data_IF_532201775934
#
_entry.id   IF_532201775934
#
_cell.length_a   1.000
_cell.length_b   1.000
_cell.length_c   1.000
_cell.angle_alpha   90.00
_cell.angle_beta   90.00
_cell.angle_gamma   90.00
#
_symmetry.space_group_name_H-M   'P 1'
#
loop_
_entity.id
_entity.type
_entity.pdbx_description
1 polymer ?
2 branched ?
3 water ?
#
# COMPACT_ATOMS: atom_id res chain seq x y z
N UNK A 3 10.16 -10.25 18.68
CA UNK A 3 10.98 -10.86 17.62
C UNK A 3 11.28 -12.35 17.89
N UNK A 4 10.42 -13.26 17.39
CA UNK A 4 10.64 -14.70 17.46
C UNK A 4 11.31 -15.33 16.23
N UNK A 5 10.95 -16.59 15.95
CA UNK A 5 11.35 -17.38 14.77
C UNK A 5 12.67 -16.95 14.11
N UNK A 6 12.66 -16.96 12.77
CA UNK A 6 13.68 -16.30 11.96
C UNK A 6 13.04 -15.08 11.35
N UNK A 7 12.40 -14.27 12.22
CA UNK A 7 11.58 -13.11 11.85
C UNK A 7 12.24 -12.26 10.79
N UNK A 8 11.43 -11.72 9.88
CA UNK A 8 11.95 -10.86 8.82
C UNK A 8 11.88 -9.38 9.15
N UNK A 9 13.00 -8.68 9.03
CA UNK A 9 13.03 -7.21 9.13
C UNK A 9 13.40 -6.66 7.78
N UNK A 10 12.62 -5.69 7.33
CA UNK A 10 12.76 -5.17 5.97
C UNK A 10 12.43 -3.71 5.88
N UNK A 11 12.85 -3.09 4.78
CA UNK A 11 12.49 -1.71 4.49
C UNK A 11 11.92 -1.66 3.07
N UNK A 12 10.83 -0.91 2.87
CA UNK A 12 10.23 -0.79 1.54
C UNK A 12 10.63 0.48 0.80
N UNK A 13 10.72 0.33 -0.52
CA UNK A 13 10.78 1.42 -1.50
C UNK A 13 9.55 1.33 -2.46
N UNK A 14 9.37 2.27 -3.37
CA UNK A 14 8.35 2.09 -4.43
C UNK A 14 8.79 2.72 -5.74
N UNK A 15 8.57 2.01 -6.84
CA UNK A 15 9.07 2.42 -8.15
C UNK A 15 9.04 3.91 -8.44
N UNK A 16 7.87 4.54 -8.42
CA UNK A 16 7.81 5.94 -8.83
C UNK A 16 8.41 6.90 -7.82
N UNK A 17 8.43 6.48 -6.57
CA UNK A 17 8.82 7.33 -5.48
C UNK A 17 10.33 7.43 -5.37
N UNK A 18 11.05 6.50 -6.01
CA UNK A 18 12.51 6.44 -5.85
C UNK A 18 13.31 6.29 -7.13
N UNK A 19 12.66 5.83 -8.20
CA UNK A 19 13.41 5.36 -9.37
C UNK A 19 14.02 6.46 -10.24
N UNK A 20 13.23 7.45 -10.63
CA UNK A 20 13.62 8.36 -11.70
C UNK A 20 13.64 7.59 -13.01
N UNK A 21 14.27 8.19 -14.02
CA UNK A 21 14.36 7.58 -15.35
C UNK A 21 13.00 7.39 -16.00
N UNK A 22 12.07 8.29 -15.69
CA UNK A 22 10.67 8.20 -16.11
C UNK A 22 10.51 7.95 -17.62
N UNK A 23 11.47 8.43 -18.42
CA UNK A 23 11.46 8.15 -19.85
C UNK A 23 12.78 7.59 -20.30
N UNK A 24 13.43 6.87 -19.39
CA UNK A 24 14.70 6.26 -19.70
C UNK A 24 14.54 4.88 -20.34
N UNK A 25 15.29 4.64 -21.41
CA UNK A 25 15.54 3.30 -21.92
C UNK A 25 14.29 2.58 -22.42
N UNK A 26 13.33 3.32 -22.95
CA UNK A 26 12.13 2.72 -23.50
C UNK A 26 10.88 2.78 -22.62
N UNK A 27 11.01 3.38 -21.44
CA UNK A 27 9.94 3.36 -20.47
C UNK A 27 8.78 4.19 -20.98
N UNK A 28 7.57 3.67 -20.85
CA UNK A 28 6.38 4.38 -21.23
C UNK A 28 5.93 5.29 -20.11
N UNK A 29 5.17 6.36 -20.44
CA UNK A 29 4.72 7.21 -19.32
C UNK A 29 3.71 6.49 -18.40
N UNK A 30 3.81 6.74 -17.11
CA UNK A 30 2.84 6.23 -16.16
C UNK A 30 2.00 7.42 -15.74
N UNK A 31 1.01 7.22 -14.86
CA UNK A 31 0.04 8.30 -14.59
C UNK A 31 0.62 9.46 -13.77
N UNK A 32 1.62 9.17 -12.95
CA UNK A 32 2.24 10.21 -12.17
C UNK A 32 3.14 11.08 -13.06
N UNK A 33 3.72 10.46 -14.08
CA UNK A 33 4.39 11.22 -15.12
C UNK A 33 3.44 12.28 -15.68
N UNK A 34 2.27 11.89 -16.15
CA UNK A 34 1.31 12.85 -16.70
C UNK A 34 0.78 13.82 -15.62
N UNK A 35 0.54 13.31 -14.42
CA UNK A 35 -0.06 14.11 -13.35
C UNK A 35 0.87 15.24 -12.93
N UNK A 36 2.09 14.87 -12.52
CA UNK A 36 3.08 15.85 -12.04
C UNK A 36 3.54 16.81 -13.14
N UNK A 37 3.55 16.38 -14.39
CA UNK A 37 3.91 17.30 -15.47
C UNK A 37 2.84 18.40 -15.73
N UNK A 38 1.60 18.16 -15.30
CA UNK A 38 0.48 19.09 -15.51
C UNK A 38 0.47 20.33 -14.61
N UNK A 39 1.31 20.34 -13.58
CA UNK A 39 1.33 21.42 -12.61
C UNK A 39 0.00 21.66 -11.90
N UNK A 40 -0.37 22.93 -11.74
CA UNK A 40 -1.46 23.27 -10.81
C UNK A 40 -0.81 23.01 -9.47
N UNK A 41 -1.55 22.97 -8.39
CA UNK A 41 -0.81 22.89 -7.16
C UNK A 41 -1.07 21.55 -6.52
N UNK A 42 -1.13 20.56 -7.41
CA UNK A 42 -1.51 19.22 -7.05
C UNK A 42 -0.41 18.56 -6.26
N UNK A 43 0.82 18.80 -6.70
CA UNK A 43 1.99 18.39 -5.91
C UNK A 43 2.61 19.62 -5.26
N UNK A 44 3.06 19.46 -4.02
CA UNK A 44 3.87 20.48 -3.34
C UNK A 44 4.91 21.04 -4.32
N UNK A 45 4.93 22.36 -4.46
CA UNK A 45 5.88 23.07 -5.33
C UNK A 45 6.00 22.56 -6.78
N UNK A 46 5.01 21.79 -7.23
CA UNK A 46 5.04 21.22 -8.58
C UNK A 46 6.20 20.28 -8.80
N UNK A 47 6.61 19.61 -7.73
CA UNK A 47 7.70 18.63 -7.81
C UNK A 47 7.23 17.40 -8.57
N UNK A 48 8.18 16.70 -9.21
CA UNK A 48 7.88 15.51 -9.97
C UNK A 48 8.79 14.43 -9.45
N UNK A 49 8.51 13.16 -9.82
CA UNK A 49 9.43 12.03 -9.66
C UNK A 49 10.26 11.73 -10.93
N UNK A 50 10.57 12.76 -11.73
CA UNK A 50 11.49 12.58 -12.88
C UNK A 50 12.85 12.01 -12.53
N UNK A 51 13.33 12.33 -11.33
CA UNK A 51 14.64 11.88 -10.87
C UNK A 51 14.44 11.15 -9.56
N UNK A 52 13.58 11.70 -8.70
CA UNK A 52 13.41 11.18 -7.34
C UNK A 52 14.79 10.83 -6.72
N UNK A 53 14.97 9.61 -6.24
CA UNK A 53 16.20 9.23 -5.55
C UNK A 53 17.27 8.82 -6.53
N UNK A 54 16.94 8.88 -7.82
CA UNK A 54 17.73 8.30 -8.88
C UNK A 54 17.98 6.79 -8.75
N UNK A 55 17.08 6.06 -8.12
CA UNK A 55 17.32 4.64 -7.92
C UNK A 55 17.41 3.76 -9.18
N UNK A 56 16.95 4.24 -10.34
CA UNK A 56 17.10 3.48 -11.57
C UNK A 56 18.58 3.48 -12.02
N UNK A 57 19.35 4.45 -11.50
CA UNK A 57 20.75 4.65 -11.87
C UNK A 57 21.74 4.41 -10.73
N UNK A 58 21.31 4.54 -9.50
CA UNK A 58 22.20 4.44 -8.35
C UNK A 58 21.73 3.33 -7.47
N UNK A 59 21.47 2.15 -8.04
CA UNK A 59 20.89 1.06 -7.28
C UNK A 59 21.89 0.45 -6.26
N UNK A 60 23.17 0.38 -6.62
CA UNK A 60 24.18 -0.09 -5.67
C UNK A 60 24.24 0.76 -4.40
N UNK A 61 23.95 2.06 -4.54
CA UNK A 61 23.82 2.92 -3.38
C UNK A 61 22.70 2.40 -2.47
N UNK A 62 21.62 1.93 -3.09
CA UNK A 62 20.52 1.37 -2.31
C UNK A 62 20.93 0.06 -1.65
N UNK A 63 21.59 -0.78 -2.44
CA UNK A 63 22.11 -2.05 -1.94
C UNK A 63 22.99 -1.82 -0.71
N UNK A 64 23.94 -0.88 -0.82
CA UNK A 64 24.80 -0.50 0.29
C UNK A 64 24.06 -0.21 1.58
N UNK A 65 23.01 0.61 1.49
CA UNK A 65 22.13 0.90 2.62
C UNK A 65 21.46 -0.36 3.11
N UNK A 66 21.04 -1.22 2.20
CA UNK A 66 20.30 -2.41 2.58
C UNK A 66 21.25 -3.23 3.41
N UNK A 67 22.43 -3.45 2.86
CA UNK A 67 23.51 -4.17 3.54
C UNK A 67 23.89 -3.57 4.87
N UNK A 68 24.03 -2.23 4.91
CA UNK A 68 24.40 -1.53 6.14
C UNK A 68 23.36 -1.76 7.22
N UNK A 69 22.09 -1.81 6.82
CA UNK A 69 21.00 -2.13 7.75
C UNK A 69 20.96 -3.60 8.14
N UNK A 70 21.59 -4.45 7.33
CA UNK A 70 21.46 -5.89 7.49
C UNK A 70 20.03 -6.43 7.40
N UNK A 71 19.25 -5.95 6.43
CA UNK A 71 17.85 -6.37 6.33
C UNK A 71 17.82 -7.83 5.94
N UNK A 72 16.89 -8.58 6.51
CA UNK A 72 16.69 -9.94 6.13
C UNK A 72 15.93 -9.97 4.82
N UNK A 73 15.13 -8.91 4.59
CA UNK A 73 14.28 -8.73 3.42
C UNK A 73 14.36 -7.32 2.82
N UNK A 74 13.84 -7.14 1.60
CA UNK A 74 13.70 -5.81 1.01
C UNK A 74 12.46 -5.72 0.12
N UNK A 75 11.60 -4.75 0.40
CA UNK A 75 10.39 -4.60 -0.40
C UNK A 75 10.56 -3.49 -1.41
N UNK A 76 10.43 -3.84 -2.69
CA UNK A 76 10.38 -2.82 -3.74
C UNK A 76 9.19 -3.13 -4.64
N UNK A 77 8.91 -2.22 -5.58
CA UNK A 77 7.84 -2.45 -6.57
C UNK A 77 8.40 -2.49 -7.97
N UNK A 78 7.65 -3.11 -8.89
CA UNK A 78 8.02 -3.13 -10.29
C UNK A 78 7.26 -2.05 -11.04
N UNK A 79 7.97 -1.40 -11.96
CA UNK A 79 7.34 -0.36 -12.76
C UNK A 79 6.61 -0.96 -13.97
N UNK A 80 5.30 -1.05 -13.86
CA UNK A 80 4.48 -1.58 -14.97
C UNK A 80 4.85 -0.95 -16.34
N UNK A 81 4.91 0.38 -16.40
CA UNK A 81 5.27 1.05 -17.64
C UNK A 81 6.79 1.06 -17.95
N UNK A 82 7.64 0.65 -16.99
CA UNK A 82 9.07 0.47 -17.30
C UNK A 82 9.22 -0.87 -17.99
N UNK A 83 8.54 -1.89 -17.43
CA UNK A 83 8.54 -3.21 -18.03
C UNK A 83 7.71 -3.27 -19.33
N UNK A 84 6.44 -2.84 -19.25
CA UNK A 84 5.55 -2.91 -20.43
C UNK A 84 5.06 -1.50 -20.80
N UNK A 85 5.84 -0.78 -21.64
CA UNK A 85 5.62 0.66 -21.90
C UNK A 85 4.19 1.06 -22.28
N UNK A 86 3.50 0.21 -23.02
CA UNK A 86 2.12 0.47 -23.44
C UNK A 86 1.14 -0.35 -22.62
N UNK A 87 1.62 -0.99 -21.55
CA UNK A 87 0.76 -1.76 -20.63
C UNK A 87 0.58 -3.25 -20.93
N UNK A 88 0.82 -3.64 -22.17
CA UNK A 88 0.60 -5.02 -22.59
C UNK A 88 1.92 -5.74 -22.84
N UNK A 89 1.86 -7.05 -23.05
CA UNK A 89 3.06 -7.80 -23.34
C UNK A 89 3.46 -7.68 -24.80
N UNK A 90 2.63 -6.98 -25.58
CA UNK A 90 2.93 -6.72 -26.99
C UNK A 90 4.24 -5.96 -27.22
N UNK A 91 4.76 -5.32 -26.20
CA UNK A 91 6.01 -4.61 -26.34
C UNK A 91 6.73 -4.68 -24.99
N UNK A 92 7.79 -5.48 -24.95
CA UNK A 92 8.55 -5.76 -23.74
C UNK A 92 9.87 -4.98 -23.73
N UNK A 93 10.14 -4.29 -22.62
CA UNK A 93 11.38 -3.51 -22.48
C UNK A 93 12.47 -4.29 -21.77
N UNK A 94 13.37 -4.89 -22.54
CA UNK A 94 14.47 -5.67 -21.96
C UNK A 94 15.31 -4.91 -20.91
N UNK A 95 15.45 -3.59 -21.05
CA UNK A 95 16.26 -2.79 -20.09
C UNK A 95 15.62 -2.76 -18.73
N UNK A 96 14.30 -2.61 -18.70
CA UNK A 96 13.52 -2.77 -17.48
C UNK A 96 13.75 -4.12 -16.84
N UNK A 97 13.86 -5.17 -17.65
CA UNK A 97 13.98 -6.55 -17.16
C UNK A 97 15.36 -6.68 -16.57
N UNK A 98 16.40 -6.29 -17.33
CA UNK A 98 17.78 -6.34 -16.81
C UNK A 98 17.89 -5.69 -15.45
N UNK A 99 17.16 -4.59 -15.27
CA UNK A 99 17.26 -3.75 -14.08
C UNK A 99 16.68 -4.44 -12.85
N UNK A 100 15.46 -4.97 -12.95
CA UNK A 100 14.89 -5.62 -11.79
C UNK A 100 15.62 -6.94 -11.57
N UNK A 101 16.06 -7.58 -12.65
CA UNK A 101 16.87 -8.79 -12.50
C UNK A 101 18.12 -8.54 -11.67
N UNK A 102 18.77 -7.38 -11.88
CA UNK A 102 19.92 -6.99 -11.07
C UNK A 102 19.63 -6.75 -9.58
N UNK A 103 18.57 -6.03 -9.28
CA UNK A 103 18.15 -5.84 -7.90
C UNK A 103 18.00 -7.20 -7.21
N UNK A 104 17.22 -8.08 -7.84
CA UNK A 104 16.93 -9.41 -7.30
C UNK A 104 18.21 -10.25 -7.12
N UNK A 105 19.07 -10.28 -8.14
CA UNK A 105 20.28 -11.07 -8.09
C UNK A 105 21.22 -10.53 -7.00
N UNK A 106 21.43 -9.21 -6.98
CA UNK A 106 22.22 -8.60 -5.91
C UNK A 106 21.60 -8.91 -4.54
N UNK A 107 20.29 -8.78 -4.42
CA UNK A 107 19.64 -9.12 -3.15
C UNK A 107 19.86 -10.56 -2.67
N UNK A 108 19.78 -11.53 -3.59
CA UNK A 108 19.99 -12.94 -3.23
C UNK A 108 21.43 -13.29 -2.91
N UNK A 109 22.39 -12.66 -3.58
CA UNK A 109 23.80 -12.92 -3.29
C UNK A 109 24.28 -12.29 -1.97
N UNK A 110 23.54 -11.31 -1.46
CA UNK A 110 23.80 -10.81 -0.11
C UNK A 110 22.90 -11.46 0.94
N UNK A 111 22.12 -12.48 0.56
CA UNK A 111 21.34 -13.25 1.51
C UNK A 111 20.09 -12.55 2.02
N UNK A 112 19.70 -11.48 1.31
CA UNK A 112 18.45 -10.75 1.57
C UNK A 112 17.29 -11.26 0.68
N UNK A 113 16.11 -11.45 1.27
CA UNK A 113 14.93 -11.99 0.56
C UNK A 113 14.07 -10.87 -0.04
N UNK A 114 13.86 -10.88 -1.37
CA UNK A 114 13.06 -9.83 -2.03
C UNK A 114 11.55 -9.96 -1.77
N UNK A 115 10.87 -8.83 -1.63
CA UNK A 115 9.38 -8.81 -1.59
C UNK A 115 8.88 -7.86 -2.68
N UNK A 116 8.18 -8.39 -3.66
CA UNK A 116 7.92 -7.61 -4.87
C UNK A 116 6.47 -7.21 -5.03
N UNK A 117 6.24 -5.91 -4.98
CA UNK A 117 4.98 -5.33 -5.33
C UNK A 117 4.91 -5.17 -6.87
N UNK A 118 3.82 -5.65 -7.50
CA UNK A 118 3.68 -5.55 -8.93
C UNK A 118 3.18 -4.18 -9.28
N UNK A 119 2.28 -3.66 -8.47
CA UNK A 119 1.65 -2.39 -8.79
C UNK A 119 1.59 -1.53 -7.51
N UNK A 120 2.13 -0.31 -7.59
CA UNK A 120 2.17 0.63 -6.46
C UNK A 120 1.74 2.01 -6.94
N UNK A 121 0.43 2.22 -7.08
CA UNK A 121 -0.21 3.50 -7.43
C UNK A 121 0.22 4.08 -8.78
N UNK A 122 0.55 3.22 -9.75
CA UNK A 122 1.32 3.73 -10.92
C UNK A 122 1.01 3.15 -12.30
N UNK A 123 -0.28 3.07 -12.60
CA UNK A 123 -0.77 2.64 -13.89
C UNK A 123 -0.05 3.30 -15.05
N UNK A 124 0.35 2.51 -16.07
CA UNK A 124 0.63 3.03 -17.42
C UNK A 124 -0.42 4.01 -17.91
N UNK A 125 0.01 5.17 -18.43
CA UNK A 125 -0.93 6.14 -19.02
C UNK A 125 -1.90 5.52 -20.03
N UNK A 126 -1.41 4.63 -20.89
CA UNK A 126 -2.22 3.91 -21.86
C UNK A 126 -3.45 3.28 -21.19
N UNK A 127 -3.19 2.58 -20.09
CA UNK A 127 -4.24 1.85 -19.43
C UNK A 127 -5.26 2.78 -18.78
N UNK A 128 -4.80 3.93 -18.27
CA UNK A 128 -5.68 4.91 -17.66
C UNK A 128 -6.54 5.57 -18.74
N UNK A 129 -5.99 5.78 -19.95
CA UNK A 129 -6.78 6.31 -21.07
C UNK A 129 -7.97 5.41 -21.45
N UNK A 130 -7.91 4.15 -21.02
CA UNK A 130 -8.95 3.17 -21.35
C UNK A 130 -9.82 2.86 -20.15
N UNK A 131 -9.91 3.85 -19.25
CA UNK A 131 -10.78 3.79 -18.09
C UNK A 131 -10.08 3.59 -16.78
N UNK A 132 -8.78 3.20 -16.83
CA UNK A 132 -8.10 2.73 -15.62
C UNK A 132 -8.94 1.71 -14.86
N UNK A 133 -8.91 1.79 -13.53
CA UNK A 133 -9.58 0.82 -12.65
C UNK A 133 -11.11 0.98 -12.59
N UNK A 134 -11.64 1.89 -13.41
CA UNK A 134 -13.08 2.04 -13.62
C UNK A 134 -13.63 1.07 -14.66
N UNK A 135 -12.75 0.57 -15.55
CA UNK A 135 -13.14 -0.33 -16.62
C UNK A 135 -12.79 -1.75 -16.20
N UNK A 136 -13.62 -2.72 -16.54
CA UNK A 136 -13.29 -4.08 -16.10
C UNK A 136 -12.26 -4.69 -17.05
N UNK A 137 -12.04 -4.04 -18.19
CA UNK A 137 -10.95 -4.38 -19.11
C UNK A 137 -9.62 -4.41 -18.38
N UNK A 138 -9.53 -3.65 -17.29
CA UNK A 138 -8.33 -3.60 -16.50
C UNK A 138 -7.99 -4.95 -15.86
N UNK A 139 -9.00 -5.71 -15.45
CA UNK A 139 -8.81 -7.02 -14.82
C UNK A 139 -7.93 -7.97 -15.68
N UNK A 140 -8.24 -8.06 -16.96
CA UNK A 140 -7.46 -8.85 -17.90
C UNK A 140 -6.05 -8.27 -18.08
N UNK A 141 -5.96 -6.93 -18.20
CA UNK A 141 -4.70 -6.20 -18.30
C UNK A 141 -3.72 -6.51 -17.15
N UNK A 142 -4.22 -6.39 -15.93
CA UNK A 142 -3.43 -6.66 -14.75
C UNK A 142 -2.98 -8.09 -14.66
N UNK A 143 -3.88 -9.02 -14.99
CA UNK A 143 -3.62 -10.46 -14.91
C UNK A 143 -2.50 -10.82 -15.89
N UNK A 144 -2.57 -10.28 -17.09
CA UNK A 144 -1.50 -10.51 -18.07
C UNK A 144 -0.14 -9.92 -17.66
N UNK A 145 -0.15 -8.70 -17.10
CA UNK A 145 1.02 -8.08 -16.47
C UNK A 145 1.55 -8.93 -15.33
N UNK A 146 0.68 -9.31 -14.41
CA UNK A 146 1.04 -10.21 -13.30
C UNK A 146 1.64 -11.52 -13.79
N UNK A 147 0.99 -12.17 -14.73
CA UNK A 147 1.56 -13.36 -15.35
C UNK A 147 2.97 -13.14 -15.87
N UNK A 148 3.17 -12.02 -16.57
CA UNK A 148 4.48 -11.64 -17.10
C UNK A 148 5.53 -11.49 -16.00
N UNK A 149 5.14 -10.89 -14.87
CA UNK A 149 6.05 -10.68 -13.73
C UNK A 149 6.44 -11.98 -13.03
N UNK A 150 5.46 -12.87 -12.83
CA UNK A 150 5.74 -14.19 -12.26
C UNK A 150 6.68 -14.94 -13.17
N UNK A 151 6.36 -14.94 -14.46
CA UNK A 151 7.18 -15.64 -15.42
C UNK A 151 8.63 -15.20 -15.36
N UNK A 152 8.85 -13.88 -15.42
CA UNK A 152 10.19 -13.30 -15.58
C UNK A 152 11.02 -13.35 -14.29
N UNK A 153 10.37 -13.14 -13.16
CA UNK A 153 11.11 -12.91 -11.92
C UNK A 153 10.93 -14.01 -10.89
N UNK A 154 9.97 -14.90 -11.14
CA UNK A 154 9.51 -15.83 -10.13
C UNK A 154 10.41 -17.02 -9.89
N UNK A 155 11.32 -17.31 -10.83
CA UNK A 155 12.33 -18.35 -10.61
C UNK A 155 13.10 -18.07 -9.32
N UNK A 156 13.24 -16.78 -8.98
CA UNK A 156 13.90 -16.46 -7.73
C UNK A 156 13.22 -15.46 -6.78
N UNK A 157 12.06 -14.91 -7.17
CA UNK A 157 11.20 -14.18 -6.24
C UNK A 157 10.11 -15.13 -5.70
N UNK A 158 10.00 -15.21 -4.38
CA UNK A 158 9.03 -16.12 -3.75
C UNK A 158 7.96 -15.40 -2.91
N UNK A 159 8.05 -14.08 -2.79
CA UNK A 159 7.14 -13.33 -1.92
C UNK A 159 6.62 -12.17 -2.72
N UNK A 160 5.31 -12.14 -2.93
CA UNK A 160 4.69 -11.12 -3.79
C UNK A 160 3.58 -10.35 -3.13
N UNK A 161 3.58 -9.06 -3.37
CA UNK A 161 2.39 -8.27 -3.11
C UNK A 161 1.92 -7.82 -4.48
N UNK A 162 0.66 -8.13 -4.78
CA UNK A 162 0.14 -7.89 -6.13
C UNK A 162 -0.20 -6.43 -6.27
N UNK A 163 -1.15 -6.00 -5.44
CA UNK A 163 -1.61 -4.62 -5.42
C UNK A 163 -1.32 -4.02 -4.05
N UNK A 164 -0.56 -2.93 -4.08
CA UNK A 164 -0.32 -2.15 -2.88
C UNK A 164 -1.50 -1.24 -2.49
N UNK A 165 -1.95 -1.37 -1.26
CA UNK A 165 -3.03 -0.53 -0.71
C UNK A 165 -4.14 -0.20 -1.74
N UNK A 166 -4.86 -1.23 -2.17
CA UNK A 166 -5.94 -1.03 -3.15
C UNK A 166 -6.97 -0.11 -2.56
N UNK A 167 -7.12 -0.17 -1.24
CA UNK A 167 -8.06 0.70 -0.55
C UNK A 167 -7.67 2.18 -0.61
N UNK A 168 -6.46 2.51 -0.20
CA UNK A 168 -5.97 3.86 -0.38
C UNK A 168 -5.96 4.28 -1.89
N UNK A 169 -5.59 3.34 -2.77
CA UNK A 169 -5.66 3.57 -4.21
C UNK A 169 -7.06 3.96 -4.77
N UNK A 170 -8.08 3.17 -4.49
CA UNK A 170 -9.42 3.49 -5.00
C UNK A 170 -9.96 4.83 -4.46
N UNK A 171 -9.72 5.11 -3.19
CA UNK A 171 -10.19 6.36 -2.60
C UNK A 171 -9.46 7.59 -3.14
N UNK A 172 -8.14 7.48 -3.32
CA UNK A 172 -7.30 8.65 -3.69
C UNK A 172 -7.31 8.94 -5.18
N UNK A 173 -7.32 7.87 -5.99
CA UNK A 173 -7.34 8.01 -7.44
C UNK A 173 -8.71 8.32 -8.00
N UNK A 174 -9.74 7.75 -7.39
CA UNK A 174 -11.05 7.72 -8.05
C UNK A 174 -12.19 8.27 -7.23
N UNK A 175 -12.15 8.08 -5.91
CA UNK A 175 -13.15 8.69 -5.05
C UNK A 175 -12.77 10.12 -4.66
N UNK A 176 -11.58 10.35 -4.14
CA UNK A 176 -11.22 11.71 -3.70
C UNK A 176 -10.60 12.59 -4.80
N UNK A 177 -10.22 12.00 -5.93
CA UNK A 177 -9.56 12.74 -7.03
C UNK A 177 -8.22 13.39 -6.71
N UNK A 178 -7.57 12.91 -5.66
CA UNK A 178 -6.31 13.49 -5.22
C UNK A 178 -5.11 12.94 -6.00
N UNK A 179 -5.10 11.64 -6.24
CA UNK A 179 -4.09 11.02 -7.12
C UNK A 179 -4.61 11.16 -8.55
N UNK A 180 -3.74 10.94 -9.55
CA UNK A 180 -4.28 10.70 -10.90
C UNK A 180 -5.32 9.56 -10.91
N UNK A 181 -6.31 9.59 -11.82
CA UNK A 181 -6.52 10.60 -12.87
C UNK A 181 -7.10 11.93 -12.36
N UNK A 182 -7.23 12.09 -11.05
CA UNK A 182 -7.48 13.38 -10.41
C UNK A 182 -8.83 14.07 -10.58
N UNK A 183 -9.83 13.31 -11.02
CA UNK A 183 -11.23 13.79 -11.02
C UNK A 183 -12.02 13.28 -9.79
N UNK A 184 -12.62 14.21 -9.01
CA UNK A 184 -13.25 13.88 -7.71
C UNK A 184 -14.22 12.66 -7.53
N UNK A 185 -15.32 12.51 -8.28
CA UNK A 185 -16.29 11.35 -8.05
C UNK A 185 -16.70 10.90 -6.61
N UNK A 186 -17.00 11.82 -5.69
CA UNK A 186 -17.38 11.40 -4.30
C UNK A 186 -18.51 10.33 -4.18
N UNK A 187 -18.20 9.18 -3.60
CA UNK A 187 -19.21 8.12 -3.38
C UNK A 187 -19.49 7.06 -4.47
N UNK A 188 -18.95 7.27 -5.68
CA UNK A 188 -19.10 6.27 -6.75
C UNK A 188 -17.76 5.71 -7.22
N UNK A 189 -16.77 6.58 -7.43
CA UNK A 189 -15.45 6.20 -7.93
C UNK A 189 -14.76 5.09 -7.16
N UNK A 190 -14.66 5.25 -5.85
CA UNK A 190 -13.97 4.30 -4.97
C UNK A 190 -14.49 2.87 -5.04
N UNK A 191 -15.81 2.69 -4.87
CA UNK A 191 -16.38 1.34 -4.95
C UNK A 191 -16.25 0.78 -6.36
N UNK A 192 -16.33 1.64 -7.36
CA UNK A 192 -16.22 1.19 -8.73
C UNK A 192 -14.82 0.69 -9.04
N UNK A 193 -13.80 1.41 -8.58
CA UNK A 193 -12.43 0.90 -8.64
C UNK A 193 -12.21 -0.34 -7.78
N UNK A 194 -12.74 -0.32 -6.56
CA UNK A 194 -12.44 -1.37 -5.58
C UNK A 194 -12.85 -2.72 -6.13
N UNK A 195 -14.00 -2.72 -6.82
CA UNK A 195 -14.56 -3.89 -7.47
C UNK A 195 -13.57 -4.57 -8.42
N UNK A 196 -13.04 -3.77 -9.33
CA UNK A 196 -12.05 -4.24 -10.30
C UNK A 196 -10.70 -4.61 -9.69
N UNK A 197 -10.26 -3.83 -8.72
CA UNK A 197 -9.05 -4.13 -7.99
C UNK A 197 -9.14 -5.48 -7.24
N UNK A 198 -10.32 -5.76 -6.68
CA UNK A 198 -10.58 -7.07 -6.05
C UNK A 198 -10.57 -8.24 -7.06
N UNK A 199 -11.27 -8.11 -8.18
CA UNK A 199 -11.29 -9.18 -9.20
C UNK A 199 -9.91 -9.34 -9.88
N UNK A 200 -9.25 -8.22 -10.17
CA UNK A 200 -7.91 -8.28 -10.77
C UNK A 200 -6.91 -8.93 -9.83
N UNK A 201 -6.95 -8.57 -8.54
CA UNK A 201 -6.05 -9.22 -7.59
C UNK A 201 -6.35 -10.69 -7.58
N UNK A 202 -7.65 -11.00 -7.60
CA UNK A 202 -8.15 -12.34 -7.42
C UNK A 202 -7.68 -13.25 -8.53
N UNK A 203 -7.75 -12.74 -9.76
CA UNK A 203 -7.42 -13.52 -10.93
C UNK A 203 -5.94 -13.73 -10.97
N UNK A 204 -5.20 -12.67 -10.66
CA UNK A 204 -3.74 -12.70 -10.60
C UNK A 204 -3.27 -13.78 -9.60
N UNK A 205 -3.96 -13.86 -8.46
CA UNK A 205 -3.67 -14.91 -7.48
C UNK A 205 -3.88 -16.27 -8.14
N UNK A 206 -5.04 -16.48 -8.77
CA UNK A 206 -5.36 -17.70 -9.50
C UNK A 206 -4.44 -18.02 -10.67
N UNK A 207 -3.82 -17.01 -11.28
CA UNK A 207 -2.85 -17.28 -12.30
C UNK A 207 -1.65 -17.85 -11.62
N UNK A 208 -1.30 -17.31 -10.47
CA UNK A 208 -0.11 -17.78 -9.79
C UNK A 208 -0.30 -19.21 -9.27
N UNK A 209 -1.48 -19.47 -8.71
CA UNK A 209 -1.80 -20.77 -8.13
C UNK A 209 -1.84 -21.87 -9.19
N UNK A 210 -2.41 -21.53 -10.34
CA UNK A 210 -2.49 -22.38 -11.49
C UNK A 210 -1.18 -22.57 -12.29
N UNK A 211 -0.43 -21.49 -12.48
CA UNK A 211 0.59 -21.46 -13.53
C UNK A 211 2.02 -21.46 -13.03
N UNK A 212 2.24 -21.00 -11.79
CA UNK A 212 3.60 -20.87 -11.27
C UNK A 212 3.84 -21.51 -9.92
N UNK A 213 2.81 -21.63 -9.09
CA UNK A 213 2.99 -22.09 -7.71
C UNK A 213 3.63 -23.46 -7.55
N UNK A 214 3.32 -24.36 -8.49
CA UNK A 214 3.87 -25.72 -8.45
C UNK A 214 5.39 -25.65 -8.57
N UNK A 215 5.84 -24.95 -9.61
CA UNK A 215 7.25 -24.88 -9.92
C UNK A 215 7.97 -23.89 -9.01
N UNK A 216 7.38 -22.72 -8.77
CA UNK A 216 8.06 -21.60 -8.09
C UNK A 216 7.95 -21.61 -6.57
N UNK A 217 6.84 -22.13 -6.06
CA UNK A 217 6.69 -22.38 -4.62
C UNK A 217 6.69 -21.11 -3.77
N UNK A 218 6.06 -20.05 -4.29
CA UNK A 218 6.11 -18.78 -3.62
C UNK A 218 4.78 -18.55 -2.95
N UNK A 219 4.61 -17.36 -2.39
CA UNK A 219 3.35 -16.96 -1.76
C UNK A 219 2.99 -15.55 -2.17
N UNK A 220 1.68 -15.30 -2.21
CA UNK A 220 1.15 -14.12 -2.87
C UNK A 220 -0.08 -13.56 -2.12
N UNK A 221 -0.07 -12.27 -1.84
CA UNK A 221 -1.32 -11.58 -1.55
C UNK A 221 -1.28 -10.15 -2.05
N UNK A 222 -1.95 -9.28 -1.32
CA UNK A 222 -2.04 -7.87 -1.62
C UNK A 222 -1.98 -7.20 -0.26
N UNK A 223 -1.62 -5.92 -0.23
CA UNK A 223 -1.48 -5.23 1.06
C UNK A 223 -2.62 -4.26 1.24
N UNK A 224 -2.94 -3.97 2.49
CA UNK A 224 -4.09 -3.17 2.83
C UNK A 224 -3.66 -2.14 3.87
N UNK A 225 -4.23 -0.95 3.77
CA UNK A 225 -3.98 0.14 4.69
C UNK A 225 -4.96 -0.01 5.83
N UNK A 226 -4.46 -0.03 7.06
CA UNK A 226 -5.37 -0.06 8.19
C UNK A 226 -5.08 1.06 9.16
N UNK A 227 -5.99 2.03 9.25
CA UNK A 227 -6.04 2.92 10.37
C UNK A 227 -6.81 2.20 11.47
N UNK A 228 -6.22 2.04 12.65
CA UNK A 228 -6.97 1.50 13.79
C UNK A 228 -7.91 2.53 14.39
N UNK A 229 -9.17 2.16 14.55
CA UNK A 229 -10.18 3.12 15.00
C UNK A 229 -10.73 2.86 16.41
N UNK A 230 -10.87 3.95 17.17
CA UNK A 230 -11.48 3.94 18.50
C UNK A 230 -12.68 4.87 18.57
N UNK A 231 -13.74 4.44 19.29
CA UNK A 231 -14.87 5.28 19.73
C UNK A 231 -14.45 6.62 20.37
N UNK A 232 -14.88 7.74 19.76
CA UNK A 232 -14.56 9.09 20.27
C UNK A 232 -14.76 9.13 21.79
N UNK A 233 -16.01 9.08 22.23
CA UNK A 233 -16.30 8.71 23.61
C UNK A 233 -16.61 7.23 23.67
N UNK A 234 -15.95 6.50 24.61
CA UNK A 234 -16.20 5.07 24.74
C UNK A 234 -17.48 4.90 25.53
N UNK A 235 -17.92 3.64 25.70
CA UNK A 235 -19.23 3.30 26.32
C UNK A 235 -20.43 4.23 25.96
N UNK A 236 -20.18 5.17 25.03
CA UNK A 236 -21.20 5.89 24.29
C UNK A 236 -21.57 5.04 23.06
N UNK A 237 -22.66 4.30 23.20
CA UNK A 237 -23.01 3.16 22.32
C UNK A 237 -22.95 3.34 20.80
N UNK A 238 -23.49 4.46 20.29
CA UNK A 238 -23.52 4.76 18.84
C UNK A 238 -22.12 4.79 18.21
N UNK A 239 -21.24 5.56 18.83
CA UNK A 239 -19.82 5.61 18.52
C UNK A 239 -19.15 4.23 18.51
N UNK A 240 -19.58 3.34 19.40
CA UNK A 240 -18.98 2.01 19.49
C UNK A 240 -19.15 1.22 18.19
N UNK A 241 -20.32 1.33 17.58
CA UNK A 241 -20.63 0.53 16.41
C UNK A 241 -20.20 1.25 15.14
N UNK A 242 -20.20 2.58 15.22
CA UNK A 242 -19.67 3.47 14.20
C UNK A 242 -18.19 3.24 13.89
N UNK A 243 -17.41 3.04 14.95
CA UNK A 243 -15.99 2.84 14.84
C UNK A 243 -15.69 1.45 14.30
N UNK A 244 -16.55 0.49 14.63
CA UNK A 244 -16.47 -0.87 14.06
C UNK A 244 -16.86 -0.85 12.59
N UNK A 245 -17.93 -0.13 12.28
CA UNK A 245 -18.45 -0.05 10.92
C UNK A 245 -17.45 0.65 9.99
N UNK A 246 -16.79 1.69 10.48
CA UNK A 246 -15.72 2.36 9.73
C UNK A 246 -14.49 1.46 9.48
N UNK A 247 -14.26 0.47 10.34
CA UNK A 247 -13.22 -0.53 10.06
C UNK A 247 -13.64 -1.41 8.86
N UNK A 248 -14.84 -1.98 8.97
CA UNK A 248 -15.37 -2.85 7.92
C UNK A 248 -15.43 -2.10 6.58
N UNK A 249 -15.69 -0.79 6.63
CA UNK A 249 -15.75 0.05 5.43
C UNK A 249 -14.39 0.20 4.77
N UNK A 250 -13.33 0.41 5.54
CA UNK A 250 -12.04 0.75 4.92
C UNK A 250 -11.10 -0.44 4.79
N UNK A 251 -11.26 -1.42 5.69
CA UNK A 251 -10.41 -2.60 5.66
C UNK A 251 -11.15 -3.84 5.15
N UNK A 252 -12.29 -4.17 5.75
CA UNK A 252 -12.98 -5.42 5.45
C UNK A 252 -13.70 -5.43 4.09
N UNK A 253 -14.02 -4.23 3.59
CA UNK A 253 -14.53 -4.02 2.22
C UNK A 253 -13.66 -4.78 1.21
N UNK A 254 -12.41 -5.07 1.60
CA UNK A 254 -11.46 -5.75 0.71
C UNK A 254 -11.05 -7.10 1.23
N UNK A 255 -11.04 -7.25 2.56
CA UNK A 255 -10.43 -8.43 3.15
C UNK A 255 -11.46 -9.52 3.35
N UNK A 256 -12.68 -9.12 3.70
CA UNK A 256 -13.77 -10.09 3.80
C UNK A 256 -13.86 -10.94 2.53
N UNK A 257 -14.03 -10.33 1.33
CA UNK A 257 -14.14 -11.08 0.07
C UNK A 257 -12.93 -11.93 -0.26
N UNK A 258 -11.74 -11.35 -0.11
CA UNK A 258 -10.50 -12.01 -0.47
C UNK A 258 -10.10 -13.11 0.54
N UNK A 259 -10.20 -12.83 1.84
CA UNK A 259 -9.83 -13.82 2.88
C UNK A 259 -10.95 -14.74 3.37
N UNK A 260 -12.23 -14.33 3.18
CA UNK A 260 -13.44 -15.04 3.70
C UNK A 260 -14.59 -14.97 2.68
N UNK A 261 -15.31 -16.06 2.47
CA UNK A 261 -16.64 -15.96 1.83
C UNK A 261 -16.78 -15.21 0.47
N UNK A 262 -15.78 -14.43 0.06
CA UNK A 262 -15.75 -13.85 -1.29
C UNK A 262 -16.72 -12.73 -1.61
N UNK A 263 -17.36 -12.17 -0.59
CA UNK A 263 -18.32 -11.11 -0.78
C UNK A 263 -18.10 -9.93 0.20
N UNK A 264 -18.49 -8.74 -0.23
CA UNK A 264 -18.41 -7.55 0.60
C UNK A 264 -19.06 -7.77 1.97
N UNK A 265 -18.62 -7.04 3.02
CA UNK A 265 -19.30 -7.10 4.33
C UNK A 265 -20.78 -6.71 4.27
N UNK A 266 -21.60 -7.36 5.10
CA UNK A 266 -23.05 -7.13 4.99
C UNK A 266 -23.49 -5.69 5.33
N UNK A 267 -22.94 -5.12 6.41
CA UNK A 267 -23.17 -3.70 6.77
C UNK A 267 -23.03 -2.77 5.56
N UNK A 268 -21.99 -3.02 4.77
CA UNK A 268 -21.55 -2.15 3.68
C UNK A 268 -22.61 -2.18 2.59
N UNK A 269 -23.01 -3.40 2.19
CA UNK A 269 -24.04 -3.64 1.17
C UNK A 269 -25.35 -2.96 1.51
N UNK A 270 -25.76 -3.06 2.79
CA UNK A 270 -27.06 -2.49 3.19
C UNK A 270 -27.04 -0.99 3.30
N UNK A 271 -25.96 -0.44 3.83
CA UNK A 271 -25.84 1.00 4.06
C UNK A 271 -25.77 1.77 2.76
N UNK A 272 -24.99 1.26 1.79
CA UNK A 272 -24.80 1.95 0.51
C UNK A 272 -26.04 1.87 -0.40
N UNK A 273 -26.63 0.67 -0.44
CA UNK A 273 -27.86 0.37 -1.16
C UNK A 273 -28.98 1.27 -0.70
N UNK A 274 -29.21 1.25 0.62
CA UNK A 274 -30.26 2.06 1.24
C UNK A 274 -30.10 3.52 0.83
N UNK A 275 -28.91 4.07 1.09
CA UNK A 275 -28.62 5.44 0.76
C UNK A 275 -28.59 5.71 -0.73
N UNK A 276 -28.34 4.69 -1.58
CA UNK A 276 -28.33 4.92 -3.04
C UNK A 276 -29.75 5.16 -3.58
N UNK A 277 -30.76 4.68 -2.86
CA UNK A 277 -32.15 5.00 -3.17
C UNK A 277 -32.43 6.49 -2.98
N UNK A 278 -31.91 7.03 -1.88
CA UNK A 278 -31.29 8.38 -1.88
C UNK A 278 -31.69 9.32 -2.98
N UNK A 279 -30.76 9.55 -3.91
CA UNK A 279 -30.83 10.60 -4.94
C UNK A 279 -31.39 9.95 -6.14
N UNK A 280 -31.72 8.67 -5.99
CA UNK A 280 -32.40 8.01 -7.04
C UNK A 280 -31.33 7.62 -8.02
N UNK A 281 -30.35 6.88 -7.52
CA UNK A 281 -29.51 6.04 -8.34
C UNK A 281 -30.34 4.83 -8.63
N UNK A 282 -30.34 4.36 -9.89
CA UNK A 282 -31.09 3.18 -10.30
C UNK A 282 -30.50 1.88 -9.74
N UNK A 283 -29.28 1.95 -9.24
CA UNK A 283 -28.72 0.80 -8.55
C UNK A 283 -27.89 1.23 -7.37
N UNK A 284 -27.63 0.33 -6.45
CA UNK A 284 -26.61 0.57 -5.40
C UNK A 284 -25.33 1.04 -6.06
N UNK A 285 -24.49 1.77 -5.31
CA UNK A 285 -23.19 2.24 -5.84
C UNK A 285 -22.07 1.25 -5.47
N UNK A 286 -22.40 0.29 -4.60
CA UNK A 286 -21.57 -0.85 -4.35
C UNK A 286 -21.90 -1.82 -5.46
N UNK A 287 -20.97 -2.06 -6.40
CA UNK A 287 -21.36 -3.06 -7.41
C UNK A 287 -21.48 -4.44 -6.76
N UNK A 288 -22.08 -5.39 -7.49
CA UNK A 288 -22.37 -6.72 -6.97
C UNK A 288 -21.40 -7.70 -7.53
N UNK A 289 -20.95 -8.63 -6.67
CA UNK A 289 -20.22 -9.79 -7.12
C UNK A 289 -21.23 -10.82 -7.53
N UNK A 290 -21.00 -11.46 -8.66
CA UNK A 290 -21.86 -12.58 -9.09
C UNK A 290 -21.50 -13.78 -8.27
N UNK A 291 -22.35 -14.81 -8.33
CA UNK A 291 -22.13 -16.03 -7.55
C UNK A 291 -20.88 -16.75 -8.03
N UNK A 292 -20.74 -16.81 -9.35
CA UNK A 292 -19.53 -17.30 -10.01
C UNK A 292 -18.30 -16.57 -9.46
N UNK A 293 -18.33 -15.23 -9.44
CA UNK A 293 -17.22 -14.37 -8.96
C UNK A 293 -16.79 -14.66 -7.54
N UNK A 294 -17.75 -14.79 -6.63
CA UNK A 294 -17.47 -15.13 -5.23
C UNK A 294 -16.63 -16.41 -5.05
N UNK A 295 -16.87 -17.41 -5.88
CA UNK A 295 -16.06 -18.64 -5.84
C UNK A 295 -14.62 -18.33 -6.30
N UNK A 296 -14.50 -17.49 -7.33
CA UNK A 296 -13.17 -17.09 -7.80
C UNK A 296 -12.42 -16.27 -6.73
N UNK A 297 -13.10 -15.30 -6.10
CA UNK A 297 -12.43 -14.37 -5.17
C UNK A 297 -12.02 -14.93 -3.79
N UNK A 298 -12.75 -15.89 -3.25
CA UNK A 298 -12.53 -16.31 -1.86
C UNK A 298 -11.28 -17.19 -1.66
N UNK A 299 -10.57 -16.96 -0.55
CA UNK A 299 -9.38 -17.72 -0.19
C UNK A 299 -8.26 -17.44 -1.17
N UNK A 300 -8.21 -16.18 -1.62
CA UNK A 300 -7.34 -15.77 -2.71
C UNK A 300 -6.13 -14.97 -2.17
N UNK A 301 -5.59 -15.42 -1.04
CA UNK A 301 -4.49 -14.70 -0.39
C UNK A 301 -3.66 -15.69 0.41
N UNK A 302 -2.34 -15.60 0.29
CA UNK A 302 -1.46 -16.55 0.98
C UNK A 302 -1.01 -16.10 2.40
N UNK A 303 -1.16 -14.80 2.67
CA UNK A 303 -0.87 -14.20 3.97
C UNK A 303 -1.57 -12.84 4.04
N UNK A 304 -1.81 -12.33 5.25
CA UNK A 304 -2.47 -11.02 5.41
C UNK A 304 -1.38 -9.97 5.48
N UNK A 305 -1.50 -8.95 4.65
CA UNK A 305 -0.49 -7.90 4.64
C UNK A 305 -1.15 -6.54 4.84
N UNK A 306 -0.88 -5.96 6.02
CA UNK A 306 -1.36 -4.65 6.41
C UNK A 306 -0.23 -3.64 6.31
N UNK A 307 -0.62 -2.39 6.17
CA UNK A 307 0.31 -1.28 6.17
C UNK A 307 -0.28 -0.31 7.17
N UNK A 308 0.34 -0.24 8.35
CA UNK A 308 -0.20 0.56 9.44
C UNK A 308 0.58 1.86 9.67
N UNK A 309 -0.12 2.91 10.05
CA UNK A 309 0.52 4.20 10.35
C UNK A 309 -0.12 4.94 11.54
N UNK A 310 -1.43 4.76 11.73
CA UNK A 310 -2.20 5.64 12.60
C UNK A 310 -3.51 5.08 13.12
N UNK A 311 -3.98 5.74 14.17
CA UNK A 311 -5.26 5.49 14.79
C UNK A 311 -6.04 6.77 14.58
N UNK A 312 -7.36 6.70 14.74
CA UNK A 312 -8.21 7.87 14.76
C UNK A 312 -9.32 7.56 15.73
N UNK A 313 -9.93 8.63 16.23
CA UNK A 313 -11.17 8.51 16.95
C UNK A 313 -12.31 8.75 15.95
N UNK A 314 -13.39 7.99 16.13
CA UNK A 314 -14.58 8.13 15.30
C UNK A 314 -15.85 8.32 16.13
N UNK A 315 -16.69 9.27 15.73
CA UNK A 315 -18.03 9.36 16.30
C UNK A 315 -19.12 9.04 15.26
N UNK A 316 -20.31 8.68 15.73
CA UNK A 316 -21.48 8.54 14.87
C UNK A 316 -21.85 9.89 14.27
N UNK A 317 -22.40 9.85 13.07
CA UNK A 317 -22.86 11.06 12.44
C UNK A 317 -23.88 10.64 11.41
N UNK A 318 -25.14 10.60 11.86
CA UNK A 318 -26.31 10.34 11.03
C UNK A 318 -26.26 11.14 9.74
N UNK A 319 -26.42 10.46 8.61
CA UNK A 319 -26.58 11.17 7.36
C UNK A 319 -28.00 11.77 7.23
N UNK A 320 -28.42 12.48 8.30
CA UNK A 320 -29.58 13.37 8.30
C UNK A 320 -29.56 14.20 7.01
N UNK A 321 -30.55 14.00 6.13
CA UNK A 321 -30.44 14.53 4.76
C UNK A 321 -29.29 13.81 4.05
N UNK A 322 -29.64 12.79 3.26
CA UNK A 322 -28.64 11.97 2.57
C UNK A 322 -27.71 12.88 1.80
N UNK A 323 -26.42 12.53 1.77
CA UNK A 323 -25.41 13.37 1.16
C UNK A 323 -24.31 12.47 0.57
N UNK A 324 -23.70 12.90 -0.52
CA UNK A 324 -23.00 11.96 -1.38
C UNK A 324 -21.74 11.30 -0.81
N UNK A 325 -21.94 10.02 -0.51
CA UNK A 325 -20.89 9.03 -0.43
C UNK A 325 -19.72 9.31 0.45
N UNK A 326 -18.75 10.06 -0.08
CA UNK A 326 -17.43 10.31 0.56
C UNK A 326 -17.11 9.13 1.49
N UNK A 327 -17.80 8.02 1.23
CA UNK A 327 -17.74 6.79 2.03
C UNK A 327 -18.05 7.10 3.52
N UNK A 328 -17.84 8.36 3.89
CA UNK A 328 -18.03 8.90 5.24
C UNK A 328 -19.48 8.91 5.63
N UNK A 329 -20.29 9.25 4.65
CA UNK A 329 -21.72 9.25 4.71
C UNK A 329 -22.32 7.82 4.86
N UNK A 330 -21.45 6.83 5.15
CA UNK A 330 -21.76 5.65 6.00
C UNK A 330 -21.83 6.06 7.50
N UNK A 331 -22.11 7.34 7.69
CA UNK A 331 -22.48 7.92 8.97
C UNK A 331 -21.39 7.94 10.03
N UNK A 332 -20.17 8.27 9.59
CA UNK A 332 -19.04 8.52 10.49
C UNK A 332 -18.33 9.87 10.27
N UNK A 333 -17.59 10.30 11.28
CA UNK A 333 -16.70 11.46 11.20
C UNK A 333 -15.47 11.10 12.01
N UNK A 334 -14.29 11.45 11.53
CA UNK A 334 -13.07 11.01 12.24
C UNK A 334 -12.20 12.18 12.62
N UNK A 335 -11.49 12.01 13.74
CA UNK A 335 -10.56 13.03 14.20
C UNK A 335 -9.60 12.43 15.24
N UNK A 336 -8.50 13.16 15.58
CA UNK A 336 -7.58 12.66 16.62
C UNK A 336 -8.01 13.04 18.04
N UNK A 337 -7.57 12.25 19.01
CA UNK A 337 -7.65 12.65 20.41
C UNK A 337 -6.60 13.75 20.62
N UNK A 338 -6.95 14.82 21.37
CA UNK A 338 -6.19 16.08 21.16
C UNK A 338 -4.77 16.12 21.79
N UNK A 339 -4.44 15.13 22.62
CA UNK A 339 -3.08 15.01 23.16
C UNK A 339 -2.26 13.94 22.43
N UNK A 340 -2.24 14.03 21.09
CA UNK A 340 -1.41 13.18 20.24
C UNK A 340 -0.46 14.06 19.44
N UNK A 341 0.72 13.52 19.13
CA UNK A 341 1.73 14.19 18.30
C UNK A 341 1.39 13.76 16.86
N UNK A 342 1.77 14.58 15.86
CA UNK A 342 1.24 14.42 14.48
C UNK A 342 2.19 14.22 13.26
N UNK A 343 2.92 15.26 12.85
CA UNK A 343 3.54 15.28 11.50
C UNK A 343 2.51 14.92 10.41
N UNK A 344 1.94 15.96 9.79
CA UNK A 344 0.87 15.84 8.76
C UNK A 344 -0.26 14.93 9.21
N UNK A 345 -0.47 13.82 8.51
CA UNK A 345 -1.60 12.96 8.78
C UNK A 345 -1.32 11.85 9.79
N UNK A 346 -0.05 11.59 10.10
CA UNK A 346 0.31 10.42 10.90
C UNK A 346 0.37 10.74 12.40
N UNK A 347 -0.71 10.49 13.12
CA UNK A 347 -0.70 10.72 14.57
C UNK A 347 -0.04 9.54 15.28
N UNK A 348 1.06 9.79 15.99
CA UNK A 348 1.83 8.71 16.62
C UNK A 348 1.08 7.94 17.70
N UNK A 349 0.30 6.92 17.31
CA UNK A 349 -0.46 6.11 18.29
C UNK A 349 -0.08 4.62 18.27
N UNK A 350 1.10 4.28 18.81
CA UNK A 350 1.62 2.97 18.45
C UNK A 350 0.83 1.79 19.00
N UNK A 351 0.06 1.98 20.08
CA UNK A 351 -0.77 0.88 20.60
C UNK A 351 -1.85 0.42 19.60
N UNK A 352 -2.13 1.27 18.61
CA UNK A 352 -3.02 0.94 17.49
C UNK A 352 -2.69 -0.30 16.66
N UNK A 353 -1.41 -0.56 16.42
CA UNK A 353 -1.00 -1.74 15.62
C UNK A 353 -1.28 -3.04 16.37
N UNK A 354 -1.06 -3.02 17.69
CA UNK A 354 -1.31 -4.17 18.57
C UNK A 354 -2.76 -4.54 18.54
N UNK A 355 -3.62 -3.54 18.73
CA UNK A 355 -5.05 -3.75 18.69
C UNK A 355 -5.48 -4.18 17.29
N UNK A 356 -4.94 -3.51 16.28
CA UNK A 356 -5.08 -3.91 14.88
C UNK A 356 -4.62 -5.35 14.58
N UNK A 357 -3.53 -5.79 15.20
CA UNK A 357 -2.99 -7.12 14.96
C UNK A 357 -3.84 -8.22 15.60
N UNK A 358 -4.37 -7.99 16.81
CA UNK A 358 -5.29 -8.99 17.40
C UNK A 358 -6.61 -9.01 16.65
N UNK A 359 -7.06 -7.83 16.18
CA UNK A 359 -8.28 -7.74 15.37
C UNK A 359 -8.18 -8.64 14.14
N UNK A 360 -7.06 -8.54 13.42
CA UNK A 360 -6.79 -9.34 12.24
C UNK A 360 -6.82 -10.83 12.56
N UNK A 361 -6.06 -11.21 13.58
CA UNK A 361 -6.07 -12.57 14.14
C UNK A 361 -7.49 -13.03 14.48
N UNK A 362 -8.26 -12.15 15.11
CA UNK A 362 -9.64 -12.44 15.51
C UNK A 362 -10.61 -12.53 14.32
N UNK A 363 -10.40 -11.74 13.29
CA UNK A 363 -11.36 -11.68 12.19
C UNK A 363 -10.99 -12.57 11.00
N UNK A 364 -9.73 -13.00 10.93
CA UNK A 364 -9.28 -13.77 9.76
C UNK A 364 -8.61 -15.10 10.04
N UNK A 365 -9.05 -15.75 11.12
CA UNK A 365 -8.63 -17.12 11.43
C UNK A 365 -7.10 -17.17 11.46
N UNK A 366 -6.54 -16.39 12.38
CA UNK A 366 -5.16 -16.54 12.77
C UNK A 366 -4.21 -16.62 11.58
N UNK A 367 -4.23 -15.58 10.72
CA UNK A 367 -3.40 -15.74 9.54
C UNK A 367 -1.94 -15.37 9.80
N UNK A 368 -1.06 -15.85 8.92
CA UNK A 368 0.27 -15.30 8.83
C UNK A 368 0.09 -13.83 8.39
N UNK A 369 0.75 -12.93 9.14
CA UNK A 369 0.69 -11.50 8.90
C UNK A 369 2.09 -10.93 8.63
N UNK A 370 2.13 -9.95 7.72
CA UNK A 370 3.31 -9.13 7.44
C UNK A 370 2.84 -7.69 7.62
N UNK A 371 3.65 -6.88 8.29
CA UNK A 371 3.52 -5.42 8.19
C UNK A 371 4.45 -5.06 7.06
N UNK A 372 3.86 -4.78 5.90
CA UNK A 372 4.62 -4.56 4.69
C UNK A 372 4.95 -3.10 4.55
N UNK A 373 4.33 -2.28 5.41
CA UNK A 373 4.70 -0.87 5.60
C UNK A 373 4.33 -0.40 7.02
N UNK A 374 5.32 0.19 7.70
CA UNK A 374 5.06 0.98 8.91
C UNK A 374 6.10 2.06 9.01
N UNK A 375 5.73 3.26 9.42
CA UNK A 375 6.73 4.30 9.57
C UNK A 375 6.29 5.68 9.98
N UNK A 376 7.23 6.61 10.01
CA UNK A 376 7.05 7.96 10.50
C UNK A 376 7.92 8.88 9.64
N UNK A 377 7.34 10.01 9.19
CA UNK A 377 8.06 11.03 8.45
C UNK A 377 8.61 12.16 9.32
N UNK A 378 9.41 13.02 8.70
CA UNK A 378 9.82 14.29 9.28
C UNK A 378 9.75 15.35 8.20
N UNK A 379 9.35 16.58 8.57
CA UNK A 379 9.27 17.69 7.63
C UNK A 379 10.66 18.15 7.23
N UNK A 380 10.77 18.68 6.03
CA UNK A 380 12.01 19.25 5.55
C UNK A 380 12.60 20.14 6.64
N UNK A 381 13.93 20.16 6.79
CA UNK A 381 14.78 20.05 7.96
C UNK A 381 14.18 19.51 9.28
N UNK A 382 14.90 18.55 9.88
CA UNK A 382 14.62 18.00 11.21
C UNK A 382 15.62 16.91 11.61
N UNK A 383 16.53 16.55 10.69
CA UNK A 383 16.85 15.16 10.59
C UNK A 383 18.21 14.75 11.16
N UNK A 384 18.80 13.72 10.54
CA UNK A 384 20.01 13.01 10.97
C UNK A 384 19.93 12.43 12.37
N UNK A 385 20.14 13.25 13.39
CA UNK A 385 20.00 12.79 14.76
C UNK A 385 18.52 12.90 15.08
N UNK A 386 17.75 11.96 14.54
CA UNK A 386 16.31 12.00 14.64
C UNK A 386 15.85 11.16 15.83
N UNK A 387 16.16 11.64 17.03
CA UNK A 387 15.89 10.89 18.25
C UNK A 387 14.42 10.92 18.62
N UNK A 388 13.72 12.00 18.26
CA UNK A 388 12.28 12.10 18.50
C UNK A 388 11.60 10.93 17.79
N UNK A 389 11.73 10.93 16.47
CA UNK A 389 11.23 9.90 15.58
C UNK A 389 11.63 8.50 16.00
N UNK A 390 12.91 8.25 16.26
CA UNK A 390 13.31 6.88 16.61
C UNK A 390 12.59 6.34 17.86
N UNK A 391 12.32 7.21 18.84
CA UNK A 391 11.55 6.81 20.02
C UNK A 391 10.19 6.25 19.59
N UNK A 392 9.50 6.97 18.69
CA UNK A 392 8.25 6.51 18.03
C UNK A 392 8.33 5.09 17.47
N UNK A 393 9.45 4.78 16.81
CA UNK A 393 9.71 3.43 16.31
C UNK A 393 9.82 2.43 17.46
N UNK A 394 10.57 2.83 18.50
CA UNK A 394 10.82 1.96 19.66
C UNK A 394 9.52 1.48 20.25
N UNK A 395 8.62 2.43 20.50
CA UNK A 395 7.32 2.12 21.05
C UNK A 395 6.57 1.15 20.16
N UNK A 396 6.49 1.44 18.87
CA UNK A 396 5.83 0.57 17.89
C UNK A 396 6.35 -0.89 17.95
N UNK A 397 7.68 -1.08 17.99
CA UNK A 397 8.26 -2.44 18.15
C UNK A 397 7.92 -3.09 19.50
N UNK A 398 7.80 -2.26 20.53
CA UNK A 398 7.46 -2.69 21.87
C UNK A 398 6.06 -3.31 21.93
N UNK A 399 5.11 -2.67 21.27
CA UNK A 399 3.76 -3.24 21.19
C UNK A 399 3.68 -4.43 20.20
N UNK A 400 4.60 -4.45 19.25
CA UNK A 400 4.73 -5.53 18.29
C UNK A 400 5.14 -6.81 19.05
N UNK A 401 6.08 -6.62 19.99
CA UNK A 401 6.54 -7.69 20.88
C UNK A 401 5.37 -8.23 21.69
N UNK A 402 4.59 -7.30 22.27
CA UNK A 402 3.41 -7.63 23.06
C UNK A 402 2.40 -8.42 22.26
N UNK A 403 2.25 -8.09 20.98
CA UNK A 403 1.28 -8.74 20.09
C UNK A 403 1.66 -10.19 19.85
N UNK A 404 2.92 -10.44 19.51
CA UNK A 404 3.41 -11.80 19.42
C UNK A 404 3.27 -12.56 20.76
N UNK A 405 3.86 -12.03 21.84
CA UNK A 405 3.90 -12.73 23.14
C UNK A 405 2.53 -12.89 23.82
N UNK A 406 1.93 -11.78 24.23
CA UNK A 406 0.69 -11.81 25.01
C UNK A 406 -0.50 -12.20 24.15
N UNK A 407 -0.53 -11.74 22.91
CA UNK A 407 -1.69 -11.98 22.07
C UNK A 407 -1.55 -13.13 21.06
N UNK A 408 -0.33 -13.63 20.92
CA UNK A 408 -0.03 -14.81 20.09
C UNK A 408 -0.33 -14.67 18.61
N UNK A 409 -0.24 -13.45 18.10
CA UNK A 409 -0.44 -13.11 16.68
C UNK A 409 0.69 -13.69 15.80
N UNK A 410 0.33 -14.26 14.65
CA UNK A 410 1.31 -14.88 13.76
C UNK A 410 2.04 -13.88 12.84
N UNK A 411 2.66 -12.84 13.43
CA UNK A 411 3.48 -11.87 12.69
C UNK A 411 4.85 -12.41 12.25
N UNK A 412 5.14 -12.40 10.94
CA UNK A 412 6.45 -12.91 10.47
C UNK A 412 7.36 -11.87 9.83
N UNK A 413 6.79 -10.74 9.43
CA UNK A 413 7.55 -9.69 8.77
C UNK A 413 7.15 -8.36 9.36
N UNK A 414 8.16 -7.57 9.72
CA UNK A 414 8.00 -6.15 9.90
C UNK A 414 8.81 -5.47 8.79
N UNK A 415 8.14 -4.63 8.01
CA UNK A 415 8.83 -3.87 7.00
C UNK A 415 8.62 -2.36 7.20
N UNK A 416 9.71 -1.62 7.26
CA UNK A 416 9.61 -0.22 7.65
C UNK A 416 9.35 0.61 6.43
N UNK A 417 8.36 1.49 6.48
CA UNK A 417 8.29 2.38 5.36
C UNK A 417 9.33 3.46 5.40
N UNK A 418 10.49 3.02 5.02
CA UNK A 418 11.23 3.54 3.88
C UNK A 418 12.71 3.53 4.03
N UNK A 419 13.34 2.86 3.06
CA UNK A 419 14.76 2.80 2.93
C UNK A 419 15.26 4.25 2.71
N UNK A 420 14.52 5.03 1.93
CA UNK A 420 14.95 6.35 1.48
C UNK A 420 13.92 7.45 1.71
N UNK A 421 14.39 8.69 1.84
CA UNK A 421 13.49 9.83 1.66
C UNK A 421 13.22 9.85 0.18
N UNK A 422 11.98 10.08 -0.20
CA UNK A 422 11.59 9.97 -1.60
C UNK A 422 10.42 10.87 -1.94
N UNK A 423 9.85 10.69 -3.13
CA UNK A 423 8.71 11.46 -3.58
C UNK A 423 7.41 11.00 -2.89
N UNK A 424 6.94 11.75 -1.89
CA UNK A 424 5.77 11.31 -1.16
C UNK A 424 4.50 11.85 -1.78
N UNK A 425 4.31 11.50 -3.05
CA UNK A 425 3.09 11.77 -3.77
C UNK A 425 2.81 13.27 -3.70
N UNK A 426 1.64 13.68 -3.26
CA UNK A 426 1.27 15.12 -3.28
C UNK A 426 2.19 15.99 -2.41
N UNK A 427 2.81 15.34 -1.43
CA UNK A 427 3.67 16.02 -0.47
C UNK A 427 5.06 16.26 -1.06
N UNK A 428 5.34 15.59 -2.17
CA UNK A 428 6.63 15.65 -2.81
C UNK A 428 7.74 15.28 -1.86
N UNK A 429 8.80 16.08 -1.87
CA UNK A 429 9.98 15.81 -1.04
C UNK A 429 9.87 16.56 0.30
N UNK A 430 8.66 17.04 0.60
CA UNK A 430 8.42 17.88 1.76
C UNK A 430 8.15 17.07 3.01
N UNK A 431 8.05 15.76 2.84
CA UNK A 431 8.07 14.88 3.98
C UNK A 431 8.96 13.67 3.64
N UNK A 432 9.63 13.17 4.68
CA UNK A 432 10.78 12.31 4.53
C UNK A 432 10.60 11.11 5.46
N UNK A 433 10.21 9.97 4.90
CA UNK A 433 9.97 8.73 5.69
C UNK A 433 11.20 7.84 5.70
N UNK A 434 12.29 8.30 5.11
CA UNK A 434 13.48 7.46 4.97
C UNK A 434 14.18 7.09 6.26
N UNK A 435 14.74 5.88 6.30
CA UNK A 435 15.74 5.56 7.30
C UNK A 435 17.08 6.18 6.82
N UNK A 436 17.18 6.47 5.54
CA UNK A 436 18.36 7.15 5.01
C UNK A 436 17.97 8.48 4.38
N UNK A 437 18.65 9.53 4.82
CA UNK A 437 18.48 10.88 4.26
C UNK A 437 18.91 10.81 2.82
N UNK A 438 18.21 11.56 1.97
CA UNK A 438 18.62 11.78 0.57
C UNK A 438 18.62 13.30 0.29
N UNK A 439 19.57 13.77 -0.48
CA UNK A 439 19.64 15.19 -0.77
C UNK A 439 19.33 15.40 -2.24
N UNK A 440 18.23 16.09 -2.49
CA UNK A 440 17.68 16.18 -3.84
C UNK A 440 18.23 17.37 -4.60
N UNK A 441 19.21 18.06 -4.02
CA UNK A 441 19.79 19.26 -4.65
C UNK A 441 21.08 19.04 -5.42
N UNK A 442 21.84 18.00 -5.04
CA UNK A 442 22.98 17.60 -5.84
C UNK A 442 22.68 16.37 -6.68
N UNK A 443 23.18 16.38 -7.93
CA UNK A 443 22.93 15.44 -8.98
C UNK A 443 23.29 14.00 -8.62
N UNK A 444 24.31 13.78 -7.79
CA UNK A 444 24.45 12.48 -7.14
C UNK A 444 23.17 12.45 -6.34
N UNK A 445 22.94 11.44 -5.52
CA UNK A 445 21.75 11.61 -4.70
C UNK A 445 22.04 10.94 -3.36
N UNK A 446 23.07 11.45 -2.69
CA UNK A 446 23.75 10.80 -1.58
C UNK A 446 22.82 10.30 -0.49
N UNK A 447 23.14 9.11 0.03
CA UNK A 447 22.37 8.50 1.09
C UNK A 447 23.15 8.53 2.41
N UNK A 448 22.63 9.23 3.41
CA UNK A 448 23.30 9.19 4.69
C UNK A 448 22.32 8.71 5.76
N UNK A 449 22.76 7.75 6.60
CA UNK A 449 21.89 7.15 7.61
C UNK A 449 21.32 8.19 8.58
N UNK A 450 20.07 7.97 9.01
CA UNK A 450 19.51 8.70 10.13
C UNK A 450 19.96 7.92 11.36
N UNK A 451 19.87 8.51 12.55
CA UNK A 451 20.18 7.74 13.72
C UNK A 451 19.32 6.45 13.69
N UNK A 452 18.05 6.61 13.28
CA UNK A 452 17.11 5.50 13.12
C UNK A 452 17.73 4.36 12.31
N UNK A 453 18.31 4.67 11.15
CA UNK A 453 19.01 3.67 10.34
C UNK A 453 19.98 2.86 11.19
N UNK A 454 20.91 3.57 11.84
CA UNK A 454 21.92 2.95 12.70
C UNK A 454 21.28 2.20 13.88
N UNK A 455 20.15 2.73 14.35
CA UNK A 455 19.50 2.22 15.56
C UNK A 455 18.50 1.10 15.27
N UNK A 456 18.15 0.94 13.98
CA UNK A 456 17.28 -0.12 13.51
C UNK A 456 18.10 -1.37 13.21
N UNK A 457 19.33 -1.15 12.76
CA UNK A 457 20.31 -2.21 12.55
C UNK A 457 20.54 -3.08 13.80
N UNK A 458 20.64 -2.43 14.97
CA UNK A 458 20.75 -3.11 16.26
C UNK A 458 19.53 -4.01 16.54
N UNK A 459 18.34 -3.45 16.42
CA UNK A 459 17.12 -4.23 16.58
C UNK A 459 17.11 -5.53 15.73
N UNK A 460 17.64 -5.47 14.51
CA UNK A 460 17.86 -6.68 13.70
C UNK A 460 18.92 -7.46 14.48
N UNK A 461 18.45 -8.15 15.54
CA UNK A 461 19.27 -8.48 16.76
C UNK A 461 20.67 -8.99 16.48
#
# INVERSE_FOLDING_TARGET
>A
MAFPAGFGWAAATAAYQVEGGWDADGKGPCVWDTFTHQGGERVFKNQTGDVACGSYTLWEEDLKCIKQLGLTHYRFSLSWSRLLPDGTTGFINQKGIDYYNKIIDDLLKNGVTPIVTLYHFDLPQTLEDQGGWLSEAIIESFDKYAQFCFSTFGDRVKQWITINEANVLSVMSYDLGMFPPGIPHFGTGGYQAAHNLIKAHARSWHSYDSLFRKKQKGMVSLSLFAVWLEPADPNSVSDQEAAKRAITFHLDLFAKPIFIDGDYPEVVKSQIASMSQKQGYPSSRLPEFTEEEKKMIKGTADFFAVQYYTTRLIKYQENKKGELGILQDAEIEFFPDPSWINVDWIYVVPWGVCKLLKYIKDTYNNPVIYITENGFPQSDPAPLDDTQRWEYFRQTFQELFKAIQLDKVNLQVYCAWSLLDNFEWNQGYSSRFGLFHVDFEDPARPRVPYTSAKEYAKIIRNNGLEAHL
#
